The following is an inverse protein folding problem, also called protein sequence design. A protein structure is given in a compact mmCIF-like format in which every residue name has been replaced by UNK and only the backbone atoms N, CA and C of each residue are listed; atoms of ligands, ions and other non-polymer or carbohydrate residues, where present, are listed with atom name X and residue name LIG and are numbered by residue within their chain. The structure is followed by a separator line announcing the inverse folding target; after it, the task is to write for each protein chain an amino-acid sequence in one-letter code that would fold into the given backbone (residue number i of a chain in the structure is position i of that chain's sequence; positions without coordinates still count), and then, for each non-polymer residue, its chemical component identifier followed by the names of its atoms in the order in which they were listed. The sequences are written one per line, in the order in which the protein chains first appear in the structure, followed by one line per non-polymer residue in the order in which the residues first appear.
data_IF_159253357816
#
_entry.id   IF_159253357816
#
_cell.length_a   1.000
_cell.length_b   1.000
_cell.length_c   1.000
_cell.angle_alpha   90.00
_cell.angle_beta   90.00
_cell.angle_gamma   90.00
#
_symmetry.space_group_name_H-M   'P 1'
#
loop_
_entity.id
_entity.type
_entity.pdbx_description
1 polymer ?
#
# COMPACT_ATOMS: atom_id res chain seq x y z
N UNK A 1 -26.04 7.25 38.27
CA UNK A 1 -25.59 6.37 37.57
C UNK A 1 -25.98 5.18 37.18
N UNK A 2 -26.03 4.15 37.54
CA UNK A 2 -26.35 3.03 37.84
C UNK A 2 -27.28 2.73 37.12
N UNK A 3 -28.74 3.66 37.67
CA UNK A 3 -30.21 3.35 36.84
C UNK A 3 -30.51 3.32 35.42
N UNK A 4 -29.13 4.59 35.15
CA UNK A 4 -29.18 4.76 33.88
C UNK A 4 -28.76 4.05 32.59
N UNK A 5 -27.79 3.50 33.23
CA UNK A 5 -26.88 2.26 32.49
C UNK A 5 -27.89 0.85 32.20
N UNK A 6 -29.19 0.21 33.01
CA UNK A 6 -29.78 -0.61 33.28
C UNK A 6 -30.98 -0.43 32.23
N UNK A 7 -31.30 1.10 32.24
CA UNK A 7 -32.48 1.34 31.15
C UNK A 7 -31.77 1.25 29.58
N UNK A 8 -30.52 1.96 29.14
CA UNK A 8 -29.97 1.66 27.93
C UNK A 8 -29.92 -0.16 27.44
N UNK A 9 -29.37 -0.32 28.52
CA UNK A 9 -29.23 -2.13 28.39
C UNK A 9 -30.53 -2.87 28.17
N UNK A 10 -31.89 -2.27 28.83
CA UNK A 10 -33.24 -2.86 28.46
C UNK A 10 -33.66 -2.56 27.19
N UNK A 11 -33.14 -1.01 27.55
CA UNK A 11 -34.03 -0.62 25.48
C UNK A 11 -32.82 -1.59 24.86
N UNK A 12 -31.78 -1.77 24.66
CA UNK A 12 -30.67 -2.35 23.57
C UNK A 12 -31.13 -3.67 23.37
N UNK A 13 -31.28 -4.31 24.41
CA UNK A 13 -31.51 -6.22 24.57
C UNK A 13 -32.71 -6.28 23.16
N UNK A 14 -33.79 -6.04 23.04
CA UNK A 14 -34.41 -6.87 21.69
C UNK A 14 -33.80 -6.44 20.26
N UNK A 15 -33.23 -5.77 20.43
CA UNK A 15 -32.15 -5.42 19.00
C UNK A 15 -30.68 -5.73 18.98
N UNK A 16 -30.34 -6.69 19.71
CA UNK A 16 -29.55 -7.52 19.81
C UNK A 16 -29.75 -8.59 19.26
N UNK A 17 -30.37 -10.14 19.03
CA UNK A 17 -30.78 -10.27 18.48
C UNK A 17 -30.57 -10.09 16.66
N UNK A 18 -31.18 -8.68 16.17
CA UNK A 18 -31.49 -8.59 14.99
C UNK A 18 -30.11 -7.86 14.53
N UNK A 19 -29.22 -7.47 15.39
CA UNK A 19 -27.84 -7.49 15.10
C UNK A 19 -27.12 -8.23 14.62
N UNK A 20 -27.04 -9.21 15.61
CA UNK A 20 -26.43 -10.56 15.75
C UNK A 20 -27.01 -11.60 14.44
N UNK A 21 -28.16 -11.26 14.15
CA UNK A 21 -28.80 -11.83 12.57
C UNK A 21 -28.08 -11.35 11.40
N UNK A 22 -27.82 -10.27 11.67
CA UNK A 22 -27.50 -9.09 10.14
C UNK A 22 -26.26 -9.51 10.03
N UNK A 23 -25.44 -9.25 10.96
CA UNK A 23 -23.84 -10.28 11.18
C UNK A 23 -23.45 -11.82 10.96
N UNK A 24 -24.44 -12.69 11.43
CA UNK A 24 -24.40 -14.03 11.03
C UNK A 24 -24.83 -14.25 9.38
N UNK A 25 -25.62 -13.51 8.76
CA UNK A 25 -26.06 -14.13 7.44
C UNK A 25 -24.60 -13.72 6.41
N UNK A 26 -23.97 -12.66 6.83
CA UNK A 26 -22.05 -12.13 6.00
C UNK A 26 -21.71 -13.49 6.27
N UNK A 27 -21.35 -14.01 7.84
CA UNK A 27 -20.46 -14.88 8.29
C UNK A 27 -21.22 -16.87 7.36
N UNK A 28 -22.31 -16.72 7.31
CA UNK A 28 -23.10 -17.95 6.96
C UNK A 28 -22.96 -18.01 5.38
N UNK A 29 -22.97 -17.03 4.84
CA UNK A 29 -23.26 -17.67 2.71
C UNK A 29 -21.67 -17.72 1.96
N UNK A 30 -20.82 -17.49 2.94
CA UNK A 30 -19.77 -17.96 1.88
C UNK A 30 -19.90 -19.28 1.80
N UNK A 31 -19.65 -19.71 0.56
CA UNK A 31 -19.11 -21.49 0.02
C UNK A 31 -17.58 -21.31 0.96
N UNK A 32 -17.11 -22.07 1.20
CA UNK A 32 -15.90 -22.35 1.95
C UNK A 32 -14.22 -21.78 1.23
N UNK A 33 -14.92 -20.80 -0.19
CA UNK A 33 -13.46 -20.27 -0.43
C UNK A 33 -14.24 -18.52 -0.12
N UNK A 34 -12.71 -17.62 -0.42
CA UNK A 34 -13.04 -16.27 -0.40
C UNK A 34 -14.01 -15.99 -1.70
N UNK A 35 -14.50 -15.06 -1.70
CA UNK A 35 -15.48 -14.84 -2.83
C UNK A 35 -14.33 -14.10 -3.92
N UNK A 36 -14.85 -14.79 -5.62
CA UNK A 36 -13.73 -15.03 -6.37
C UNK A 36 -13.37 -13.23 -6.64
N UNK A 37 -14.76 -12.66 -6.18
CA UNK A 37 -14.04 -10.54 -6.38
C UNK A 37 -12.87 -10.20 -5.59
N UNK A 38 -12.59 -11.37 -4.55
CA UNK A 38 -11.58 -10.55 -3.31
C UNK A 38 -10.30 -11.41 -3.87
N UNK A 39 -10.35 -12.73 -4.29
CA UNK A 39 -8.93 -13.57 -4.25
C UNK A 39 -8.46 -12.65 -5.71
N UNK A 40 -9.25 -12.52 -6.93
CA UNK A 40 -9.07 -11.47 -7.66
C UNK A 40 -8.03 -10.02 -7.74
N UNK A 41 -8.72 -9.31 -7.07
CA UNK A 41 -8.01 -8.30 -6.33
C UNK A 41 -7.30 -8.21 -5.64
N UNK A 42 -7.21 -9.44 -4.97
CA UNK A 42 -5.33 -9.84 -4.41
C UNK A 42 -4.79 -9.73 -4.96
N UNK A 43 -4.87 -11.14 -6.23
CA UNK A 43 -3.95 -11.58 -7.14
C UNK A 43 -3.72 -10.49 -8.37
N UNK A 44 -4.61 -8.97 -8.16
CA UNK A 44 -3.74 -8.18 -8.99
C UNK A 44 -3.22 -7.41 -8.41
N UNK A 45 -3.46 -7.11 -6.96
CA UNK A 45 -2.57 -5.95 -6.27
C UNK A 45 -1.22 -6.61 -5.94
N UNK A 46 -1.20 -8.53 -6.12
CA UNK A 46 0.34 -8.57 -5.69
C UNK A 46 0.65 -8.89 -6.97
N UNK A 47 0.27 -9.11 -8.35
CA UNK A 47 1.54 -8.93 -9.48
C UNK A 47 1.63 -7.65 -9.64
N UNK A 48 0.85 -6.74 -9.71
CA UNK A 48 1.05 -5.23 -9.62
C UNK A 48 2.52 -4.84 -8.62
N UNK A 49 2.17 -5.21 -7.30
CA UNK A 49 3.33 -4.64 -6.45
C UNK A 49 4.64 -5.42 -6.65
N UNK A 50 4.44 -6.83 -7.45
CA UNK A 50 5.84 -7.88 -7.89
C UNK A 50 6.16 -6.78 -9.05
N UNK A 51 5.78 -6.55 -10.21
CA UNK A 51 6.26 -5.33 -10.87
C UNK A 51 6.59 -4.43 -10.91
N UNK A 52 6.08 -3.34 -9.64
CA UNK A 52 6.88 -2.30 -9.51
C UNK A 52 7.82 -2.08 -8.15
N UNK A 53 8.22 -3.58 -8.03
CA UNK A 53 9.64 -3.88 -6.85
C UNK A 53 10.67 -3.84 -7.99
N UNK A 54 10.53 -4.25 -9.09
CA UNK A 54 11.85 -4.60 -10.22
C UNK A 54 11.44 -2.95 -11.04
N UNK A 55 10.21 -2.01 -11.08
CA UNK A 55 10.07 -1.22 -12.20
C UNK A 55 10.82 -0.29 -10.97
N UNK A 56 10.51 0.12 -10.46
CA UNK A 56 11.31 1.43 -9.12
C UNK A 56 12.75 1.59 -9.12
N UNK A 57 13.68 0.11 -9.11
CA UNK A 57 14.79 0.50 -9.35
C UNK A 57 15.25 0.34 -10.34
N UNK A 58 14.96 0.08 -11.30
CA UNK A 58 15.47 0.30 -13.01
C UNK A 58 15.37 1.88 -13.22
N UNK A 59 13.89 2.14 -13.24
CA UNK A 59 13.88 3.52 -13.28
C UNK A 59 14.55 4.45 -12.66
N UNK A 60 14.96 4.55 -11.45
CA UNK A 60 15.45 4.87 -10.26
C UNK A 60 16.99 5.03 -10.84
N UNK A 61 16.98 3.86 -11.43
CA UNK A 61 19.00 3.38 -12.02
C UNK A 61 19.12 4.47 -13.25
N UNK A 62 18.15 4.47 -14.23
CA UNK A 62 17.84 5.12 -15.61
C UNK A 62 18.06 6.60 -15.35
N UNK A 63 17.35 7.26 -14.67
CA UNK A 63 17.36 8.69 -13.84
C UNK A 63 18.27 9.14 -13.71
N UNK A 64 18.81 8.36 -12.60
CA UNK A 64 20.61 8.49 -12.03
C UNK A 64 21.38 8.65 -12.98
N UNK A 65 21.81 7.65 -13.85
CA UNK A 65 22.41 7.38 -15.37
C UNK A 65 22.35 8.25 -16.16
N UNK A 66 21.26 8.79 -16.11
CA UNK A 66 20.84 10.26 -17.04
C UNK A 66 21.69 11.22 -16.61
N UNK A 67 21.50 11.86 -15.13
CA UNK A 67 21.83 12.56 -14.87
C UNK A 67 23.80 12.49 -14.38
N UNK A 68 23.87 11.59 -14.46
CA UNK A 68 25.13 11.03 -14.51
C UNK A 68 25.77 11.52 -15.46
N UNK A 69 25.54 11.29 -16.23
CA UNK A 69 25.96 11.96 -17.90
C UNK A 69 25.88 12.96 -18.17
N UNK A 70 24.84 13.64 -18.10
CA UNK A 70 24.49 15.08 -18.53
C UNK A 70 25.44 15.66 -17.14
N UNK A 71 25.92 15.60 -15.55
CA UNK A 71 27.07 15.80 -15.20
C UNK A 71 28.20 15.93 -15.66
N UNK A 72 28.99 14.71 -16.34
CA UNK A 72 29.86 14.58 -17.72
C UNK A 72 30.07 15.16 -18.77
N UNK A 73 28.97 15.84 -18.90
CA UNK A 73 29.09 16.89 -20.40
C UNK A 73 28.86 17.90 -19.26
N UNK A 74 28.63 18.46 -18.56
CA UNK A 74 28.39 19.89 -18.43
C UNK A 74 29.89 20.71 -18.72
N UNK A 75 30.78 20.15 -18.96
CA UNK A 75 32.23 21.39 -19.06
C UNK A 75 32.70 21.55 -17.51
N UNK A 76 32.44 21.24 -16.64
CA UNK A 76 32.82 21.54 -15.30
C UNK A 76 32.27 22.43 -14.56
N UNK A 77 31.27 22.86 -15.09
CA UNK A 77 30.44 24.37 -14.35
C UNK A 77 30.54 23.35 -13.02
N UNK A 78 30.71 24.01 -11.79
CA UNK A 78 30.19 24.02 -10.28
C UNK A 78 28.26 24.15 -10.10
N UNK A 79 28.21 25.01 -10.56
CA UNK A 79 26.60 25.04 -10.39
C UNK A 79 25.58 24.18 -11.45
N UNK A 80 25.81 23.31 -12.40
CA UNK A 80 25.15 22.81 -13.69
C UNK A 80 25.33 21.41 -13.00
N UNK A 81 26.59 20.86 -12.58
CA UNK A 81 27.16 19.97 -11.53
C UNK A 81 26.14 19.56 -10.11
N UNK A 82 25.99 20.76 -9.75
CA UNK A 82 25.58 21.00 -8.27
C UNK A 82 24.17 20.46 -8.51
N UNK A 83 23.30 21.33 -9.77
CA UNK A 83 21.80 20.31 -9.70
C UNK A 83 22.12 19.04 -9.71
N UNK A 84 22.53 18.15 -10.86
CA UNK A 84 22.65 17.43 -11.59
C UNK A 84 22.98 16.26 -9.83
N UNK A 85 23.68 16.71 -9.01
CA UNK A 85 23.90 15.34 -7.91
C UNK A 85 22.66 15.76 -7.11
N UNK A 86 21.94 17.28 -6.54
CA UNK A 86 20.74 17.04 -5.93
C UNK A 86 19.69 16.31 -6.51
N UNK A 87 19.65 16.28 -8.13
CA UNK A 87 18.43 15.68 -8.61
C UNK A 87 18.94 14.17 -8.75
N UNK A 88 20.17 13.44 -8.53
CA UNK A 88 20.55 12.20 -8.24
C UNK A 88 20.03 11.94 -7.19
N UNK A 89 20.16 12.60 -6.11
CA UNK A 89 19.73 12.24 -4.59
C UNK A 89 18.49 12.34 -3.98
N UNK A 90 17.35 13.60 -4.93
CA UNK A 90 16.20 12.88 -4.49
C UNK A 90 15.47 11.77 -5.66
N UNK A 91 16.17 11.70 -7.12
CA UNK A 91 15.38 10.09 -7.49
C UNK A 91 15.82 8.75 -6.23
N UNK A 92 17.35 8.26 -5.85
CA UNK A 92 17.10 7.73 -4.93
C UNK A 92 16.44 7.89 -3.64
N UNK A 93 16.45 9.16 -3.16
CA UNK A 93 15.46 8.96 -2.10
C UNK A 93 14.14 8.70 -2.30
N UNK A 94 13.50 9.17 -3.55
CA UNK A 94 12.27 8.97 -4.32
C UNK A 94 12.35 7.17 -4.43
N UNK A 95 13.38 6.96 -5.16
CA UNK A 95 12.86 5.09 -5.50
C UNK A 95 13.20 4.86 -4.37
N UNK A 96 13.95 4.63 -2.31
CA UNK A 96 13.61 3.93 -1.47
C UNK A 96 12.34 4.18 -0.93
N UNK A 97 11.73 5.30 -0.56
CA UNK A 97 10.13 5.87 -0.54
C UNK A 97 9.18 4.46 -1.64
N UNK A 98 9.46 4.69 -2.47
CA UNK A 98 8.71 3.71 -3.73
C UNK A 98 8.62 2.39 -3.27
N UNK A 99 9.96 2.03 -2.84
CA UNK A 99 10.25 0.48 -2.43
C UNK A 99 9.47 0.39 -1.13
N UNK A 100 9.94 1.06 0.03
CA UNK A 100 9.44 0.65 0.72
C UNK A 100 7.85 0.43 1.02
N UNK A 101 7.26 1.87 0.08
CA UNK A 101 5.56 1.50 0.12
C UNK A 101 5.04 0.31 -0.48
N UNK A 102 5.53 0.37 -1.41
CA UNK A 102 5.45 -1.51 -2.50
C UNK A 102 5.65 -2.56 -1.17
N UNK A 103 7.01 -2.42 -0.82
CA UNK A 103 7.06 -3.57 -0.04
C UNK A 103 5.97 -3.85 1.06
N UNK A 104 5.64 -2.59 1.47
CA UNK A 104 5.02 -2.85 2.86
C UNK A 104 3.77 -3.27 2.51
N UNK A 105 2.99 -2.78 1.16
CA UNK A 105 1.65 -3.31 0.74
C UNK A 105 1.58 -4.45 0.33
N UNK A 106 2.93 -5.19 -0.06
CA UNK A 106 3.10 -6.85 -0.42
C UNK A 106 2.78 -7.24 0.93
N UNK A 107 3.33 -7.12 1.91
CA UNK A 107 3.79 -7.41 3.04
C UNK A 107 2.18 -7.42 3.83
N UNK A 108 1.61 -6.47 3.55
CA UNK A 108 0.14 -6.80 4.29
C UNK A 108 -0.76 -7.74 3.39
N UNK A 109 -0.69 -7.81 1.74
CA UNK A 109 -1.46 -8.40 0.95
C UNK A 109 -1.20 -9.84 1.15
N UNK A 110 0.64 -10.27 1.96
CA UNK A 110 0.77 -11.43 2.30
C UNK A 110 -0.28 -12.36 3.85
N UNK A 111 -0.54 -11.29 4.21
CA UNK A 111 -1.39 -11.49 5.55
C UNK A 111 -3.45 -12.36 4.91
N UNK A 112 -3.47 -11.88 3.52
CA UNK A 112 -4.79 -11.92 3.29
C UNK A 112 -4.86 -13.76 2.39
N UNK A 113 -3.85 -14.05 1.98
CA UNK A 113 -3.44 -15.28 0.94
C UNK A 113 -3.28 -16.14 2.08
#
# INVERSE_FOLDING_TARGET
MFKRITALFKKAMPYVPFIVLTFTRVALAAPGGQPEFVSGAINLLNDATTWLLGIIPAASGAAIGYHALMKQMSDGDPATAAAHNRAMRNVLIGGAIGESAVGITKAFLAYFQ
#
